data_IF_341914477385
#
_entry.id   IF_341914477385
#
_cell.length_a   1.000
_cell.length_b   1.000
_cell.length_c   1.000
_cell.angle_alpha   90.00
_cell.angle_beta   90.00
_cell.angle_gamma   90.00
#
_symmetry.space_group_name_H-M   'P 1'
#
loop_
_entity.id
_entity.type
_entity.pdbx_description
1 polymer ?
#
# COMPACT_ATOMS: atom_id res chain seq x y z
N UNK A 1 7.18 3.54 -2.44
CA UNK A 1 8.12 4.53 -1.17
C UNK A 1 8.93 3.59 -0.26
N UNK A 2 9.93 3.96 0.49
CA UNK A 2 10.81 3.15 1.06
C UNK A 2 10.77 3.79 2.17
N UNK A 3 10.89 3.48 3.33
CA UNK A 3 10.89 3.36 4.81
C UNK A 3 12.36 4.72 5.28
N UNK A 4 13.07 4.49 4.96
CA UNK A 4 14.30 5.60 4.39
C UNK A 4 13.83 6.57 3.80
N UNK A 5 13.11 6.97 3.11
CA UNK A 5 12.76 7.89 1.93
C UNK A 5 12.16 8.50 2.84
N UNK A 6 10.77 7.81 3.37
CA UNK A 6 9.81 8.49 4.27
C UNK A 6 10.13 9.36 5.37
N UNK A 7 11.43 8.38 6.36
CA UNK A 7 12.03 8.93 7.25
C UNK A 7 12.94 10.84 6.92
N UNK A 8 13.51 10.43 5.86
CA UNK A 8 14.14 11.59 5.59
C UNK A 8 13.32 12.83 4.84
N UNK A 9 12.12 12.68 3.91
CA UNK A 9 11.09 13.72 3.94
C UNK A 9 10.93 14.23 4.99
N UNK A 10 10.15 13.37 6.14
CA UNK A 10 9.47 13.85 7.02
C UNK A 10 10.92 14.85 8.21
N UNK A 11 11.95 14.43 7.89
CA UNK A 11 13.06 15.04 8.71
C UNK A 11 13.49 16.39 8.22
N UNK A 12 13.15 16.37 7.15
CA UNK A 12 13.57 17.68 6.04
C UNK A 12 12.54 18.95 6.60
N UNK A 13 11.65 18.50 6.64
CA UNK A 13 10.25 19.04 6.74
C UNK A 13 9.23 19.05 8.37
N UNK A 14 10.05 18.71 9.58
CA UNK A 14 9.64 18.57 10.67
C UNK A 14 8.28 18.96 10.96
N UNK A 15 8.10 20.23 10.77
CA UNK A 15 6.63 21.42 11.33
C UNK A 15 5.83 21.14 10.50
N UNK A 16 6.09 20.70 9.08
CA UNK A 16 5.22 21.03 8.27
C UNK A 16 3.71 19.56 8.88
N UNK A 17 2.35 20.23 8.88
CA UNK A 17 1.17 19.36 8.64
C UNK A 17 1.09 17.86 7.58
N UNK A 18 0.36 17.24 7.97
CA UNK A 18 0.29 15.96 7.22
C UNK A 18 -0.87 15.92 6.95
N UNK A 19 -0.66 16.11 4.84
CA UNK A 19 -2.01 16.13 4.47
C UNK A 19 -2.00 14.11 3.07
N UNK A 20 -2.80 13.35 3.31
CA UNK A 20 -3.24 12.62 2.85
C UNK A 20 -3.79 12.55 1.68
N UNK A 21 -3.58 12.23 0.48
CA UNK A 21 -4.37 12.10 -1.06
C UNK A 21 -4.62 10.74 -1.57
N UNK A 22 -5.67 10.29 -1.18
CA UNK A 22 -6.27 8.50 -1.92
C UNK A 22 -6.05 8.49 -3.28
N UNK A 23 -5.70 7.68 -4.00
CA UNK A 23 -5.47 7.44 -5.27
C UNK A 23 -6.42 8.31 -6.64
N UNK A 24 -8.25 8.37 -6.11
CA UNK A 24 -8.69 9.66 -6.69
C UNK A 24 -8.54 10.50 -6.66
N UNK A 25 -7.76 11.04 -5.62
CA UNK A 25 -7.19 12.53 -5.40
C UNK A 25 -8.63 13.51 -4.19
N UNK A 26 -9.27 12.20 -3.91
CA UNK A 26 -9.69 12.86 -2.15
C UNK A 26 -8.86 13.22 -1.12
N UNK A 27 -8.97 14.31 -0.55
CA UNK A 27 -8.00 14.28 0.90
C UNK A 27 -8.53 13.88 1.79
N UNK A 28 -7.64 12.65 2.69
CA UNK A 28 -8.22 12.03 4.04
C UNK A 28 -8.21 13.39 4.81
N UNK A 29 -9.45 13.44 5.92
CA UNK A 29 -9.65 14.87 6.78
C UNK A 29 -8.27 15.12 7.30
N UNK A 30 -8.26 16.28 7.65
CA UNK A 30 -6.55 16.56 8.42
C UNK A 30 -6.22 16.63 9.66
N UNK A 31 -7.33 16.42 10.18
CA UNK A 31 -7.53 15.83 11.55
C UNK A 31 -7.77 14.22 11.97
N UNK A 32 -6.86 13.58 10.61
CA UNK A 32 -6.42 12.28 10.64
C UNK A 32 -5.60 11.79 11.64
N UNK A 33 -5.81 11.16 12.16
CA UNK A 33 -5.00 10.26 13.41
C UNK A 33 -3.91 9.07 13.12
N UNK A 34 -2.11 9.22 13.11
CA UNK A 34 -1.81 7.97 12.35
C UNK A 34 -1.89 6.63 14.12
N UNK A 35 -2.55 5.56 13.71
CA UNK A 35 -3.11 5.08 15.16
C UNK A 35 -2.03 4.15 15.64
N UNK A 36 -1.71 3.56 14.65
CA UNK A 36 -0.81 2.41 14.76
C UNK A 36 0.56 2.24 13.27
N UNK A 37 1.78 2.19 14.02
CA UNK A 37 2.88 1.69 12.89
C UNK A 37 3.42 -0.07 13.53
N UNK A 38 2.92 -0.79 12.14
CA UNK A 38 3.11 -1.48 12.20
C UNK A 38 3.98 -2.59 11.21
N UNK A 39 5.12 -3.60 11.39
CA UNK A 39 5.56 -4.20 10.23
C UNK A 39 4.38 -5.36 9.76
N UNK A 40 4.26 -5.62 9.06
CA UNK A 40 3.64 -6.92 8.15
C UNK A 40 4.16 -7.59 7.42
N UNK A 41 4.32 -8.59 7.86
CA UNK A 41 5.45 -9.87 6.98
C UNK A 41 4.34 -11.19 6.54
N UNK A 42 4.32 -11.46 4.98
CA UNK A 42 3.33 -12.14 4.52
C UNK A 42 4.11 -13.54 3.73
N UNK A 43 3.82 -14.45 4.12
CA UNK A 43 4.80 -15.69 4.16
C UNK A 43 3.25 -16.24 2.35
N UNK A 44 3.58 -16.67 1.31
CA UNK A 44 2.99 -17.28 0.39
C UNK A 44 3.15 -18.04 -0.22
N UNK A 45 2.41 -18.83 -1.19
CA UNK A 45 2.80 -19.79 -2.16
C UNK A 45 2.42 -18.60 -3.40
N UNK A 46 2.98 -18.43 -4.78
CA UNK A 46 2.08 -18.27 -5.95
C UNK A 46 1.60 -19.50 -6.97
N UNK A 47 1.03 -18.98 -7.80
CA UNK A 47 0.51 -20.12 -8.63
C UNK A 47 1.30 -21.27 -9.10
N UNK A 48 2.89 -21.05 -9.43
CA UNK A 48 3.68 -21.52 -9.90
C UNK A 48 4.23 -22.73 -8.93
N UNK A 49 3.99 -22.63 -7.46
CA UNK A 49 4.15 -23.54 -6.32
C UNK A 49 5.51 -22.78 -5.79
N UNK A 50 5.73 -21.20 -6.29
CA UNK A 50 7.22 -21.31 -5.42
C UNK A 50 6.70 -20.27 -4.16
N UNK A 51 7.59 -20.34 -2.91
CA UNK A 51 7.36 -19.73 -1.99
C UNK A 51 8.07 -18.54 -1.82
N UNK A 52 7.18 -17.55 -1.19
CA UNK A 52 7.45 -16.12 -1.44
C UNK A 52 7.44 -15.58 -0.14
N UNK A 53 8.10 -14.46 0.38
CA UNK A 53 8.05 -13.89 1.62
C UNK A 53 8.22 -12.28 1.09
N UNK A 54 7.68 -11.49 2.00
CA UNK A 54 7.45 -10.11 1.53
C UNK A 54 6.79 -9.16 2.65
N UNK A 55 7.53 -7.90 3.05
CA UNK A 55 7.64 -7.37 4.06
C UNK A 55 7.11 -5.89 3.89
N UNK A 56 6.23 -4.76 5.17
CA UNK A 56 5.91 -3.51 4.90
C UNK A 56 6.45 -3.09 5.90
N UNK A 57 6.12 -1.96 5.93
CA UNK A 57 5.59 -0.82 7.20
C UNK A 57 4.53 -0.68 6.69
N UNK A 58 3.27 -0.44 7.70
CA UNK A 58 1.92 -0.24 7.64
C UNK A 58 1.87 1.18 8.69
N UNK A 59 1.32 2.32 8.25
CA UNK A 59 0.68 2.95 9.01
C UNK A 59 -0.94 3.45 8.77
N UNK A 60 -1.70 2.71 10.15
CA UNK A 60 -2.72 2.67 10.20
C UNK A 60 -3.58 4.05 10.35
N UNK A 61 -4.47 4.97 9.64
CA UNK A 61 -5.02 6.23 9.86
C UNK A 61 -6.64 6.18 10.16
N UNK A 62 -7.22 7.19 11.19
CA UNK A 62 -8.09 6.72 11.88
C UNK A 62 -8.84 8.51 12.32
N UNK A 63 -10.06 8.54 11.65
CA UNK A 63 -10.63 9.71 11.37
C UNK A 63 -11.63 9.78 13.04
N UNK A 64 -11.65 10.89 13.95
CA UNK A 64 -11.76 11.20 14.76
C UNK A 64 -12.72 12.29 14.77
N UNK A 65 -13.45 12.63 16.15
CA UNK A 65 -14.11 13.49 16.55
C UNK A 65 -13.60 15.27 16.61
N UNK A 66 -12.40 15.39 17.20
CA UNK A 66 -11.19 16.11 17.62
C UNK A 66 -10.33 17.13 15.79
N UNK A 67 -11.57 17.64 15.53
CA UNK A 67 -11.39 18.61 14.12
C UNK A 67 -10.24 19.84 14.42
N UNK A 68 -9.47 19.74 15.58
CA UNK A 68 -8.73 20.50 15.56
C UNK A 68 -7.27 20.00 15.46
N UNK A 69 -7.06 18.41 15.42
CA UNK A 69 -6.17 17.83 15.37
C UNK A 69 -5.13 17.86 14.44
N UNK A 70 -3.86 18.20 14.50
CA UNK A 70 -3.35 18.20 13.27
C UNK A 70 -1.71 17.48 13.29
N UNK A 71 -1.69 16.32 12.21
CA UNK A 71 0.03 15.82 12.67
C UNK A 71 1.23 16.40 11.96
N UNK A 72 2.02 16.32 12.60
CA UNK A 72 3.10 16.93 11.87
C UNK A 72 4.27 16.02 11.79
N UNK A 73 4.67 16.62 10.63
CA UNK A 73 5.81 15.39 10.41
C UNK A 73 6.67 15.10 11.31
N UNK A 74 7.84 16.04 12.23
CA UNK A 74 8.61 15.50 13.03
C UNK A 74 7.54 14.17 14.25
N UNK A 75 6.53 15.10 14.64
CA UNK A 75 5.81 13.46 15.31
C UNK A 75 5.25 12.82 14.59
N UNK A 76 5.48 12.07 13.25
CA UNK A 76 5.41 10.86 12.72
C UNK A 76 7.00 10.33 12.44
N UNK A 77 7.76 11.23 12.16
CA UNK A 77 9.55 10.77 12.45
C UNK A 77 9.37 10.18 13.95
N UNK A 78 9.30 10.76 15.22
CA UNK A 78 9.28 10.34 16.33
C UNK A 78 8.90 9.27 16.69
N UNK A 79 7.55 8.61 15.91
CA UNK A 79 6.84 7.50 16.55
C UNK A 79 7.53 6.39 15.42
N UNK A 80 7.83 6.73 14.14
CA UNK A 80 8.72 5.59 13.64
C UNK A 80 10.14 5.78 14.03
N UNK A 81 10.59 6.16 14.96
CA UNK A 81 11.99 6.05 15.19
C UNK A 81 11.72 5.07 16.34
N UNK A 82 10.74 5.31 17.18
CA UNK A 82 10.28 4.57 18.19
C UNK A 82 10.11 2.89 17.89
N UNK A 83 9.30 2.80 16.90
CA UNK A 83 9.07 1.41 15.78
C UNK A 83 9.71 0.98 15.94
N UNK A 84 11.10 1.35 15.80
CA UNK A 84 12.27 0.91 14.71
C UNK A 84 12.73 -0.83 15.34
N UNK A 85 12.38 -1.04 16.89
CA UNK A 85 12.92 -2.38 16.83
C UNK A 85 11.62 -2.92 16.73
N UNK A 86 10.40 -3.31 16.11
CA UNK A 86 9.72 -3.89 15.45
C UNK A 86 9.72 -4.12 13.89
N UNK A 87 10.11 -2.83 13.87
CA UNK A 87 10.14 -2.20 11.95
C UNK A 87 11.22 -3.43 11.67
N UNK A 88 12.48 -3.10 12.31
CA UNK A 88 13.71 -4.07 11.87
C UNK A 88 14.39 -3.66 10.37
N UNK A 89 14.03 -2.71 10.01
CA UNK A 89 14.63 -2.67 8.64
C UNK A 89 14.16 -1.38 8.16
N UNK A 90 14.87 -0.78 7.40
CA UNK A 90 14.89 0.54 6.69
C UNK A 90 14.63 0.82 4.83
N UNK A 91 14.22 -0.47 4.78
CA UNK A 91 14.03 -0.66 3.63
C UNK A 91 12.63 -1.39 3.46
N UNK A 92 12.08 -1.31 4.07
CA UNK A 92 10.47 -1.46 3.92
C UNK A 92 9.48 -1.06 3.02
N UNK A 93 8.82 -1.59 2.18
CA UNK A 93 8.10 -0.53 1.13
C UNK A 93 6.81 0.19 2.32
N UNK A 94 6.03 1.28 2.67
CA UNK A 94 5.09 1.86 3.15
C UNK A 94 3.57 1.82 2.43
N UNK A 95 2.99 1.35 3.65
CA UNK A 95 1.86 1.91 3.07
C UNK A 95 0.82 2.46 4.05
N UNK A 96 -0.27 3.05 4.10
CA UNK A 96 -1.60 3.40 4.96
C UNK A 96 -2.99 2.71 4.59
N UNK A 97 -2.95 2.39 5.73
CA UNK A 97 -4.50 2.09 6.37
C UNK A 97 -5.44 2.71 6.04
N UNK A 98 -6.17 2.80 5.50
CA UNK A 98 -7.59 4.25 5.95
C UNK A 98 -8.67 3.37 5.40
N UNK A 99 -9.63 3.74 6.16
CA UNK A 99 -11.48 3.62 6.21
C UNK A 99 -12.18 4.58 5.33
N UNK A 100 -12.05 4.39 4.22
CA UNK A 100 -13.34 4.89 3.07
C UNK A 100 -14.04 4.49 3.25
N UNK A 101 -15.35 4.01 3.82
CA UNK A 101 -16.87 3.28 3.70
C UNK A 101 -15.93 1.54 4.19
N UNK A 102 -14.93 1.32 3.69
CA UNK A 102 -14.36 -0.19 3.77
C UNK A 102 -12.43 0.14 3.87
N UNK A 103 -12.26 -0.68 4.80
CA UNK A 103 -10.50 -1.08 4.98
C UNK A 103 -9.73 -1.01 3.69
N UNK A 104 -9.21 -0.10 3.22
CA UNK A 104 -8.00 -0.05 2.41
C UNK A 104 -6.71 0.15 2.77
N UNK A 105 -5.88 -0.65 1.80
CA UNK A 105 -4.49 -0.53 2.01
C UNK A 105 -3.85 0.53 0.46
N UNK A 106 -3.28 1.76 1.17
CA UNK A 106 -2.49 2.09 -0.22
C UNK A 106 -1.16 2.38 -0.04
N UNK A 107 -0.13 2.05 -0.93
CA UNK A 107 1.35 2.33 -1.20
C UNK A 107 1.07 4.18 -1.27
N UNK A 108 2.39 4.15 -0.18
CA UNK A 108 2.59 5.21 -0.68
C UNK A 108 3.92 5.60 -1.36
N UNK A 109 3.07 6.34 -3.11
CA UNK A 109 4.24 6.37 -4.13
C UNK A 109 5.24 8.09 -3.89
N UNK A 110 4.74 9.27 -3.37
CA UNK A 110 5.77 10.15 -2.96
C UNK A 110 4.88 11.16 -2.02
N UNK A 111 6.29 11.61 -1.17
CA UNK A 111 6.04 12.43 -0.32
C UNK A 111 6.51 14.28 -0.87
N UNK A 112 6.10 15.05 -0.63
CA UNK A 112 6.70 16.35 -1.21
C UNK A 112 5.71 17.70 -0.38
N UNK A 113 6.58 18.45 0.24
CA UNK A 113 6.48 19.79 0.36
C UNK A 113 5.74 20.75 -0.85
N UNK A 114 4.20 20.98 -0.36
CA UNK A 114 3.13 21.66 -1.42
C UNK A 114 2.44 22.26 -0.35
N UNK A 115 2.68 23.95 -0.48
CA UNK A 115 1.70 24.84 0.05
C UNK A 115 1.78 24.74 1.49
N UNK A 116 3.01 24.46 1.98
CA UNK A 116 3.30 24.03 3.06
C UNK A 116 2.59 23.28 4.26
N UNK A 117 2.05 22.27 3.60
CA UNK A 117 2.13 20.83 4.00
C UNK A 117 2.75 20.04 3.56
N UNK A 118 3.12 18.67 4.41
CA UNK A 118 4.09 17.48 3.23
C UNK A 118 2.49 16.87 3.01
N UNK A 119 3.05 16.43 1.56
CA UNK A 119 1.43 15.68 0.96
C UNK A 119 2.25 14.72 0.95
N UNK A 120 1.02 13.52 1.11
CA UNK A 120 1.47 12.04 1.15
C UNK A 120 1.06 11.74 -0.29
N UNK A 121 1.27 11.37 -1.51
CA UNK A 121 0.44 10.84 -2.76
C UNK A 121 0.38 9.23 -2.36
N UNK A 122 -0.94 8.72 -2.38
CA UNK A 122 -1.42 7.30 -2.16
C UNK A 122 -1.68 6.74 -3.58
N UNK A 123 -1.20 5.51 -3.82
CA UNK A 123 -1.39 5.02 -5.24
C UNK A 123 -2.52 3.82 -4.61
N UNK A 124 -2.40 3.11 -6.05
CA UNK A 124 -3.28 1.84 -5.93
C UNK A 124 -2.26 0.81 -5.76
N UNK A 125 -2.65 -0.36 -4.79
CA UNK A 125 -2.35 -1.60 -5.26
C UNK A 125 -2.63 -2.85 -6.60
N UNK A 126 -2.48 -3.22 -7.35
CA UNK A 126 -2.46 -4.45 -8.14
C UNK A 126 -2.09 -5.68 -7.99
N UNK A 127 -3.12 -6.30 -8.06
CA UNK A 127 -2.64 -7.89 -8.30
C UNK A 127 -1.84 -8.39 -9.54
N UNK A 128 -1.19 -9.45 -9.10
CA UNK A 128 -0.09 -9.62 -10.64
C UNK A 128 0.06 -11.30 -10.37
N UNK A 129 -0.11 -11.41 -11.68
CA UNK A 129 0.59 -12.92 -11.80
C UNK A 129 2.03 -12.90 -11.35
N UNK A 130 2.55 -13.75 -10.42
CA UNK A 130 3.90 -13.78 -10.08
C UNK A 130 4.42 -15.04 -10.95
N UNK A 131 4.26 -15.71 -11.49
CA UNK A 131 4.54 -17.41 -12.54
C UNK A 131 3.76 -16.95 -13.49
N UNK A 132 4.43 -15.75 -14.25
CA UNK A 132 3.73 -15.70 -15.67
C UNK A 132 4.64 -16.74 -16.64
N UNK A 133 5.66 -16.89 -16.91
CA UNK A 133 6.30 -18.11 -17.63
C UNK A 133 6.32 -18.95 -17.61
N UNK A 134 5.25 -19.38 -15.95
CA UNK A 134 4.60 -21.23 -16.36
C UNK A 134 3.04 -21.00 -16.42
N UNK A 135 2.41 -19.79 -15.94
CA UNK A 135 0.68 -19.47 -16.27
C UNK A 135 0.34 -19.48 -17.27
N UNK A 136 1.21 -18.78 -18.07
CA UNK A 136 1.09 -18.52 -19.82
C UNK A 136 1.63 -19.63 -20.85
N UNK A 137 2.33 -20.41 -20.32
CA UNK A 137 2.45 -21.92 -21.42
C UNK A 137 1.01 -22.74 -21.61
N UNK A 138 0.56 -22.49 -22.90
CA UNK A 138 0.09 -23.75 -22.85
C UNK A 138 0.39 -24.64 -22.66
N UNK A 139 -0.55 -26.02 -22.07
CA UNK A 139 -0.06 -27.34 -21.68
C UNK A 139 0.96 -27.65 -22.92
N UNK A 140 1.48 -29.03 -22.91
CA UNK A 140 1.66 -29.35 -23.88
C UNK A 140 0.73 -30.17 -24.90
N UNK A 141 0.53 -29.95 -26.12
CA UNK A 141 -0.49 -30.51 -26.97
C UNK A 141 -1.40 -29.42 -27.08
N UNK A 142 -1.67 -28.22 -26.59
CA UNK A 142 -3.10 -27.58 -27.19
C UNK A 142 -2.50 -26.42 -28.00
N UNK A 143 -1.63 -26.44 -28.94
CA UNK A 143 -0.98 -25.52 -30.49
C UNK A 143 -2.09 -24.91 -30.80
N UNK A 144 -3.15 -25.60 -30.95
CA UNK A 144 -4.06 -25.69 -32.05
C UNK A 144 -5.42 -25.45 -31.58
N UNK A 145 -5.57 -25.86 -30.36
CA UNK A 145 -6.58 -24.89 -29.46
C UNK A 145 -7.44 -23.89 -29.87
N UNK A 146 -8.38 -23.61 -30.90
CA UNK A 146 -9.58 -22.49 -31.78
C UNK A 146 -10.23 -22.94 -30.89
N UNK A 147 -10.78 -21.81 -29.89
CA UNK A 147 -11.88 -21.29 -29.34
C UNK A 147 -13.43 -21.52 -30.38
N UNK A 148 -13.08 -21.44 -31.66
CA UNK A 148 -14.01 -21.72 -32.65
C UNK A 148 -14.73 -22.90 -32.86
N UNK A 149 -14.09 -24.06 -31.86
CA UNK A 149 -14.44 -25.20 -32.02
C UNK A 149 -15.32 -25.99 -30.74
N UNK A 150 -15.27 -25.07 -29.72
CA UNK A 150 -16.21 -25.27 -28.96
C UNK A 150 -17.95 -25.01 -29.44
N UNK A 151 -18.67 -25.84 -29.58
CA UNK A 151 -19.71 -25.71 -29.51
C UNK A 151 -20.50 -26.28 -27.74
N UNK A 152 -21.44 -24.77 -27.33
CA UNK A 152 -22.07 -24.57 -26.01
C UNK A 152 -23.35 -25.52 -26.41
N UNK A 153 -23.41 -26.54 -26.00
CA UNK A 153 -24.79 -26.77 -25.82
C UNK A 153 -25.71 -25.89 -24.86
N UNK A 154 -26.99 -25.40 -25.68
CA UNK A 154 -27.79 -24.85 -24.48
C UNK A 154 -28.30 -25.67 -23.39
N UNK A 155 -28.02 -25.79 -22.36
CA UNK A 155 -28.35 -26.45 -21.35
C UNK A 155 -30.13 -26.77 -21.06
N UNK A 156 -30.74 -27.45 -20.92
CA UNK A 156 -32.53 -27.42 -21.47
C UNK A 156 -33.27 -27.33 -19.95
N UNK A 157 -33.85 -26.51 -19.88
CA UNK A 157 -34.57 -25.88 -18.79
C UNK A 157 -35.25 -27.23 -18.37
#
# INVERSE_FOLDING_TARGET
MKLNELKAALAAHPDLNLRFLLPNGVAVPEHAHVTEVARIDKRFVDCGGKLRADALCRLQTWVADDLHHRLVAGKLLGILTKAAAILQSEDLEVDIEHEAGWISQFPVESVAAVNGELVFRLGVRHTACLAEDQCMRPPPGLKDFKLSTLEFKPIAK
#
